data_IF_497553128340
#
_entry.id   IF_497553128340
#
_cell.length_a   1.000
_cell.length_b   1.000
_cell.length_c   1.000
_cell.angle_alpha   90.00
_cell.angle_beta   90.00
_cell.angle_gamma   90.00
#
_symmetry.space_group_name_H-M   'P 1'
#
loop_
_entity.id
_entity.type
_entity.pdbx_description
1 polymer ?
#
# COMPACT_ATOMS: atom_id res chain seq x y z
N UNK A 1 24.11 -7.70 -21.44
CA UNK A 1 23.02 -9.05 -21.43
C UNK A 1 22.92 -9.94 -20.85
N UNK A 2 21.28 -10.56 -20.90
CA UNK A 2 21.53 -11.89 -19.70
C UNK A 2 22.06 -13.05 -20.08
N UNK A 3 22.64 -13.19 -18.85
CA UNK A 3 23.49 -14.44 -18.52
C UNK A 3 22.29 -15.91 -18.46
N UNK A 4 23.16 -17.53 -18.43
CA UNK A 4 22.22 -18.32 -18.91
C UNK A 4 21.70 -18.43 -17.43
N UNK A 5 21.89 -17.81 -15.65
CA UNK A 5 21.05 -17.93 -14.45
C UNK A 5 19.76 -17.03 -14.72
N UNK A 6 20.35 -16.02 -15.46
CA UNK A 6 19.07 -14.84 -15.86
C UNK A 6 18.04 -14.67 -16.41
N UNK A 7 18.39 -15.69 -17.55
CA UNK A 7 17.43 -16.54 -18.44
C UNK A 7 16.67 -17.80 -18.05
N UNK A 8 17.38 -18.47 -17.31
CA UNK A 8 16.38 -19.45 -16.04
C UNK A 8 15.32 -18.67 -15.30
N UNK A 9 15.69 -17.59 -14.57
CA UNK A 9 14.62 -16.85 -13.36
C UNK A 9 13.89 -16.21 -14.30
N UNK A 10 14.18 -15.67 -15.60
CA UNK A 10 13.28 -15.32 -16.38
C UNK A 10 12.01 -15.97 -16.91
N UNK A 11 12.26 -17.13 -17.24
CA UNK A 11 11.25 -18.52 -17.69
C UNK A 11 10.89 -19.06 -16.71
N UNK A 12 11.44 -19.08 -15.03
CA UNK A 12 10.51 -19.26 -14.12
C UNK A 12 9.65 -17.99 -13.98
N UNK A 13 9.94 -17.00 -13.79
CA UNK A 13 8.93 -16.08 -13.59
C UNK A 13 7.69 -15.75 -14.30
N UNK A 14 8.26 -15.89 -15.93
CA UNK A 14 6.90 -15.64 -16.85
C UNK A 14 6.08 -17.23 -17.67
N UNK A 15 6.43 -18.58 -16.60
CA UNK A 15 5.92 -19.80 -16.73
C UNK A 15 5.03 -20.22 -15.69
N UNK A 16 5.02 -19.05 -14.47
CA UNK A 16 4.38 -19.52 -13.60
C UNK A 16 3.19 -18.55 -13.37
N UNK A 17 2.35 -19.60 -12.69
CA UNK A 17 0.74 -18.76 -12.47
C UNK A 17 0.69 -19.26 -11.10
N UNK A 18 1.61 -19.29 -10.32
CA UNK A 18 1.28 -19.61 -8.62
C UNK A 18 1.12 -17.96 -8.27
N UNK A 19 1.84 -17.27 -8.70
CA UNK A 19 1.40 -15.89 -7.70
C UNK A 19 -0.07 -15.10 -8.08
N UNK A 20 -0.26 -15.65 -9.00
CA UNK A 20 -2.13 -15.56 -8.95
C UNK A 20 -3.01 -16.38 -9.28
N UNK A 21 -2.78 -17.82 -8.71
CA UNK A 21 -3.79 -18.43 -8.07
C UNK A 21 -3.64 -18.28 -6.93
N UNK A 22 -2.41 -18.25 -5.64
CA UNK A 22 -1.98 -18.00 -4.54
C UNK A 22 -2.73 -16.31 -3.95
N UNK A 23 -3.01 -15.55 -5.23
CA UNK A 23 -3.25 -13.98 -4.69
C UNK A 23 -5.31 -14.63 -4.79
N UNK A 24 -5.58 -14.88 -5.41
CA UNK A 24 -6.61 -15.40 -5.73
C UNK A 24 -7.31 -16.43 -4.50
N UNK A 25 -6.72 -16.92 -4.21
CA UNK A 25 -6.79 -17.65 -2.34
C UNK A 25 -6.84 -16.76 -1.23
N UNK A 26 -5.99 -15.99 -1.02
CA UNK A 26 -5.86 -14.47 -0.25
C UNK A 26 -6.66 -14.00 -0.49
N UNK A 27 -7.31 -13.39 -1.32
CA UNK A 27 -8.66 -12.49 -2.09
C UNK A 27 -9.83 -13.52 -1.26
N UNK A 28 -10.00 -14.12 -1.82
CA UNK A 28 -11.41 -15.12 -1.96
C UNK A 28 -11.52 -15.47 -0.47
N UNK A 29 -10.70 -16.34 0.11
CA UNK A 29 -10.65 -17.19 1.65
C UNK A 29 -10.27 -16.03 2.61
N UNK A 30 -9.93 -14.87 2.67
CA UNK A 30 -9.28 -13.82 3.86
C UNK A 30 -9.97 -12.47 3.45
N UNK A 31 -10.43 -12.05 2.36
CA UNK A 31 -10.85 -10.65 2.39
C UNK A 31 -10.40 -9.63 2.08
N UNK A 32 -10.37 -8.58 3.12
CA UNK A 32 -9.60 -7.69 2.93
C UNK A 32 -8.62 -8.02 3.91
N UNK A 33 -8.72 -9.02 4.91
CA UNK A 33 -7.38 -9.23 5.67
C UNK A 33 -6.59 -7.63 6.70
N UNK A 34 -8.48 -6.92 7.23
CA UNK A 34 -7.69 -5.95 8.22
C UNK A 34 -6.87 -5.87 9.14
N UNK A 35 -5.38 -5.35 9.24
CA UNK A 35 -4.89 -5.71 9.89
C UNK A 35 -5.44 -5.82 11.85
N UNK A 36 -4.86 -6.81 12.13
CA UNK A 36 -5.13 -7.26 13.49
C UNK A 36 -6.98 -8.23 13.90
N UNK A 37 -7.32 -8.62 12.78
CA UNK A 37 -8.45 -9.33 12.38
C UNK A 37 -8.15 -10.38 12.40
N UNK A 38 -9.15 -11.48 12.48
CA UNK A 38 -9.13 -13.21 12.38
C UNK A 38 -8.61 -13.17 10.93
N UNK A 39 -9.62 -12.47 10.27
CA UNK A 39 -8.55 -12.80 8.74
C UNK A 39 -7.08 -13.19 8.27
N UNK A 40 -6.68 -11.36 9.00
CA UNK A 40 -5.59 -11.02 8.85
C UNK A 40 -4.33 -11.91 9.41
N UNK A 41 -5.02 -12.92 10.60
CA UNK A 41 -4.06 -14.02 11.29
C UNK A 41 -4.07 -14.97 10.31
N UNK A 42 -4.92 -15.27 10.20
CA UNK A 42 -5.28 -16.97 9.00
C UNK A 42 -4.31 -16.23 7.25
N UNK A 43 -4.94 -14.89 6.80
CA UNK A 43 -4.05 -14.64 5.87
C UNK A 43 -2.31 -14.98 6.31
N UNK A 44 -1.76 -14.34 7.23
CA UNK A 44 -0.27 -14.70 7.83
C UNK A 44 -0.04 -16.23 7.80
N UNK A 45 -0.92 -16.83 8.05
CA UNK A 45 -0.46 -18.32 8.20
C UNK A 45 -0.39 -19.32 6.97
N UNK A 46 -1.49 -18.75 6.11
CA UNK A 46 -1.71 -18.76 4.78
C UNK A 46 -0.21 -18.53 4.04
N UNK A 47 0.08 -17.47 4.43
CA UNK A 47 1.46 -17.09 3.58
C UNK A 47 2.74 -17.88 4.20
N UNK A 48 2.39 -18.01 4.99
CA UNK A 48 3.91 -19.20 6.30
C UNK A 48 3.59 -20.46 5.19
N UNK A 49 2.73 -21.09 5.40
CA UNK A 49 2.34 -22.30 4.41
C UNK A 49 3.06 -22.45 3.40
N UNK A 50 3.02 -21.03 2.30
CA UNK A 50 3.41 -20.56 1.31
C UNK A 50 5.19 -21.18 1.16
N UNK A 51 5.72 -20.35 2.21
CA UNK A 51 6.82 -20.25 2.19
C UNK A 51 7.23 -21.61 2.93
N UNK A 52 6.96 -22.44 3.52
CA UNK A 52 7.04 -23.48 3.76
C UNK A 52 6.77 -24.77 2.32
N UNK A 53 5.62 -24.58 1.83
CA UNK A 53 5.73 -25.36 0.52
C UNK A 53 7.05 -24.63 -0.45
N UNK A 54 7.06 -23.27 -0.45
CA UNK A 54 8.62 -23.09 -1.44
C UNK A 54 10.12 -23.66 -0.99
N UNK A 55 10.16 -24.26 0.50
CA UNK A 55 11.10 -24.38 1.07
C UNK A 55 12.15 -23.13 1.29
N UNK A 56 11.38 -21.96 2.02
CA UNK A 56 12.04 -21.01 2.50
C UNK A 56 12.84 -21.14 3.78
N UNK A 57 13.83 -20.55 3.82
CA UNK A 57 14.30 -20.55 4.91
C UNK A 57 13.93 -20.17 6.35
N UNK A 58 13.81 -20.55 7.32
CA UNK A 58 13.60 -20.26 8.64
C UNK A 58 12.03 -18.89 8.61
N UNK A 59 10.76 -19.85 8.42
CA UNK A 59 9.83 -19.69 7.74
C UNK A 59 9.34 -19.34 9.47
N UNK A 60 8.64 -17.93 9.24
CA UNK A 60 8.24 -17.67 10.52
C UNK A 60 7.08 -16.57 10.47
N UNK A 61 6.19 -16.44 11.75
CA UNK A 61 5.41 -14.90 11.94
C UNK A 61 6.49 -14.08 13.05
N UNK A 62 6.48 -12.95 12.92
CA UNK A 62 6.97 -12.14 14.11
C UNK A 62 6.09 -11.22 14.44
N UNK A 63 4.87 -11.25 15.60
CA UNK A 63 4.14 -10.87 15.99
C UNK A 63 4.36 -8.99 16.53
N UNK A 64 3.67 -8.59 16.33
CA UNK A 64 3.72 -6.42 16.78
C UNK A 64 2.63 -6.13 17.63
N UNK A 65 2.07 -5.37 17.97
CA UNK A 65 1.61 -4.48 18.94
C UNK A 65 1.09 -3.39 18.03
N UNK A 66 0.02 -3.01 17.53
CA UNK A 66 -0.37 -1.55 16.92
C UNK A 66 -1.45 -0.85 17.69
N UNK A 67 -2.21 0.52 17.51
CA UNK A 67 -2.94 1.26 17.33
C UNK A 67 -4.30 0.82 15.87
N UNK A 68 -4.95 0.00 16.70
CA UNK A 68 -6.06 -0.63 15.65
C UNK A 68 -7.42 -0.52 15.75
N UNK A 69 -8.26 -0.76 15.28
CA UNK A 69 -9.97 -0.16 15.17
C UNK A 69 -10.52 -1.18 15.16
N UNK A 70 -11.72 -1.01 15.29
CA UNK A 70 -13.01 -1.44 14.65
C UNK A 70 -13.91 -0.64 14.27
N UNK A 71 -14.64 -0.75 13.15
CA UNK A 71 -14.96 0.13 12.42
C UNK A 71 -16.48 -0.46 12.11
N UNK A 72 -17.51 0.93 12.83
CA UNK A 72 -18.91 0.81 13.18
C UNK A 72 -19.78 1.46 11.67
N UNK A 73 -20.96 1.59 12.25
CA UNK A 73 -22.10 1.98 11.20
C UNK A 73 -21.62 4.07 11.16
N UNK A 74 -22.17 4.08 9.69
CA UNK A 74 -21.99 5.58 9.99
C UNK A 74 -23.14 6.07 9.83
N UNK A 75 -23.96 7.30 9.66
CA UNK A 75 -24.18 8.01 8.51
C UNK A 75 -24.47 9.64 8.42
N UNK A 76 -24.82 9.72 7.33
CA UNK A 76 -24.85 11.48 6.81
C UNK A 76 -26.17 12.11 6.17
N UNK A 77 -26.67 12.96 6.83
CA UNK A 77 -28.18 12.82 6.78
C UNK A 77 -28.25 14.75 6.71
N UNK A 78 -28.85 14.88 5.33
CA UNK A 78 -28.91 16.82 4.79
C UNK A 78 -30.28 16.92 5.87
N UNK A 79 -29.89 18.08 6.76
CA UNK A 79 -31.18 18.84 7.39
C UNK A 79 -32.12 19.92 6.91
N UNK A 80 -31.53 21.15 5.94
CA UNK A 80 -31.63 21.66 5.42
C UNK A 80 -30.65 21.89 4.07
N UNK A 81 -31.21 22.82 2.90
CA UNK A 81 -32.54 23.28 2.93
C UNK A 81 -33.89 21.95 2.55
N UNK A 82 -32.83 20.73 2.16
CA UNK A 82 -34.32 19.54 1.95
C UNK A 82 -33.69 18.67 2.81
N UNK A 83 -34.56 17.33 3.31
CA UNK A 83 -34.12 15.83 4.10
C UNK A 83 -33.65 14.84 3.56
N UNK A 84 -32.29 14.57 3.54
CA UNK A 84 -31.85 13.27 2.47
C UNK A 84 -30.80 12.77 3.22
N UNK A 85 -31.27 11.39 3.47
CA UNK A 85 -29.83 10.25 3.91
C UNK A 85 -28.90 10.24 2.45
N UNK A 86 -27.64 10.46 2.95
CA UNK A 86 -26.77 10.22 2.07
C UNK A 86 -25.84 8.58 2.57
N UNK A 87 -25.28 7.88 1.56
CA UNK A 87 -25.31 6.63 1.64
C UNK A 87 -23.59 6.76 2.26
N UNK A 88 -23.29 6.09 3.43
CA UNK A 88 -21.81 6.55 4.01
C UNK A 88 -21.12 5.08 4.25
N UNK A 89 -19.87 5.42 4.33
CA UNK A 89 -19.04 4.31 5.22
C UNK A 89 -18.56 5.25 6.85
N UNK A 90 -17.77 4.66 7.28
CA UNK A 90 -17.46 5.24 8.51
C UNK A 90 -15.60 4.95 8.42
N UNK A 91 -14.59 6.01 8.59
CA UNK A 91 -13.61 5.91 8.20
C UNK A 91 -12.53 5.14 9.22
N UNK A 92 -11.74 4.44 8.94
CA UNK A 92 -11.25 3.58 9.78
C UNK A 92 -9.89 5.02 11.18
N UNK A 93 -10.13 4.66 12.26
CA UNK A 93 -9.45 5.23 13.27
C UNK A 93 -10.08 6.96 13.84
N UNK A 94 -11.33 7.04 12.89
CA UNK A 94 -12.44 7.90 13.35
C UNK A 94 -12.61 8.32 14.89
N UNK A 95 -12.60 9.10 15.33
CA UNK A 95 -12.98 8.92 16.81
C UNK A 95 -14.70 8.92 16.65
N UNK A 96 -15.01 8.18 17.58
CA UNK A 96 -16.57 7.93 17.22
C UNK A 96 -17.72 8.96 17.92
N UNK A 97 -18.51 9.57 17.02
CA UNK A 97 -19.34 10.59 17.59
C UNK A 97 -20.25 11.16 16.44
N UNK A 98 -20.98 12.82 16.91
CA UNK A 98 -21.56 13.15 16.10
C UNK A 98 -22.05 14.36 15.87
N UNK A 99 -21.65 15.19 14.78
CA UNK A 99 -21.28 16.68 14.58
C UNK A 99 -22.62 17.17 13.23
N UNK A 100 -22.87 18.46 13.76
CA UNK A 100 -24.21 19.22 12.82
C UNK A 100 -23.57 20.39 12.51
N UNK A 101 -23.68 20.91 11.52
CA UNK A 101 -23.33 21.91 10.59
C UNK A 101 -23.64 22.46 9.63
N UNK A 102 -23.14 23.54 9.13
CA UNK A 102 -22.80 23.83 7.48
C UNK A 102 -22.06 22.88 6.90
N UNK A 103 -22.42 22.95 5.27
CA UNK A 103 -20.86 21.91 4.76
C UNK A 103 -20.06 23.02 4.35
N UNK A 104 -19.27 22.79 4.13
CA UNK A 104 -17.97 23.75 3.26
C UNK A 104 -17.55 22.76 2.77
N UNK A 105 -16.83 23.18 1.05
CA UNK A 105 -15.99 22.20 0.64
C UNK A 105 -14.86 23.13 0.80
N UNK A 106 -13.49 22.26 0.69
CA UNK A 106 -12.18 22.35 1.07
C UNK A 106 -11.07 21.20 0.62
N UNK A 107 -10.66 21.91 -1.26
CA UNK A 107 -9.74 21.00 -1.12
C UNK A 107 -8.43 21.07 -0.95
N UNK A 108 -7.75 21.92 -0.69
CA UNK A 108 -6.21 22.18 -0.26
C UNK A 108 -6.28 22.95 1.40
N UNK A 109 -5.65 22.46 2.24
CA UNK A 109 -5.29 23.20 3.43
C UNK A 109 -4.92 25.02 2.97
N UNK A 110 -3.99 25.57 2.09
CA UNK A 110 -4.13 26.98 1.56
C UNK A 110 -5.96 27.62 1.65
N UNK A 111 -6.65 26.48 1.67
CA UNK A 111 -7.86 27.32 1.70
C UNK A 111 -8.33 27.91 2.48
N UNK A 112 -7.94 26.88 3.75
CA UNK A 112 -8.58 26.96 4.80
C UNK A 112 -8.58 28.85 5.41
N UNK A 113 -7.58 29.23 5.38
CA UNK A 113 -7.66 30.64 6.13
C UNK A 113 -8.28 31.65 5.41
N UNK A 114 -9.02 31.25 4.18
CA UNK A 114 -9.92 32.16 3.50
C UNK A 114 -10.97 31.34 3.41
N UNK A 115 -11.71 30.76 4.28
CA UNK A 115 -12.87 29.81 3.98
C UNK A 115 -13.38 29.42 5.96
N UNK A 116 -14.28 30.42 5.92
CA UNK A 116 -14.76 29.91 7.02
C UNK A 116 -15.66 28.98 7.47
N UNK A 117 -14.58 27.93 8.42
CA UNK A 117 -14.70 26.54 8.88
C UNK A 117 -15.13 26.09 9.93
N UNK A 118 -14.89 27.28 11.00
CA UNK A 118 -15.52 27.21 12.56
C UNK A 118 -16.88 27.03 12.62
N UNK A 119 -16.97 25.46 13.34
CA UNK A 119 -18.51 24.76 13.51
C UNK A 119 -18.59 24.43 12.38
N UNK A 120 -18.34 23.97 11.41
CA UNK A 120 -18.75 23.28 9.83
C UNK A 120 -18.25 22.02 9.89
N UNK A 121 -18.70 21.96 9.09
CA UNK A 121 -18.39 19.96 8.21
C UNK A 121 -17.74 20.20 7.13
N UNK A 122 -16.58 19.57 6.53
CA UNK A 122 -15.81 19.60 5.77
C UNK A 122 -15.81 18.72 4.59
N UNK A 123 -16.34 19.16 3.23
CA UNK A 123 -16.48 18.06 2.10
C UNK A 123 -15.08 18.64 1.49
N UNK A 124 -14.32 17.35 1.65
CA UNK A 124 -12.98 17.43 0.85
C UNK A 124 -13.04 15.76 0.27
N UNK A 125 -12.03 16.12 -1.11
CA UNK A 125 -11.89 14.95 -2.34
C UNK A 125 -10.82 13.92 -1.76
N UNK A 126 -9.84 15.03 -0.38
CA UNK A 126 -8.68 14.47 -0.17
C UNK A 126 -8.99 13.99 1.43
N UNK A 127 -7.55 13.82 2.00
CA UNK A 127 -7.60 13.56 3.11
C UNK A 127 -6.54 15.07 3.92
N UNK A 128 -6.20 15.58 3.01
CA UNK A 128 -4.86 16.66 3.38
C UNK A 128 -5.01 17.92 4.22
N UNK A 129 -5.92 18.46 3.94
CA UNK A 129 -6.94 20.02 4.72
C UNK A 129 -7.26 19.27 5.69
N UNK A 130 -7.59 18.28 6.32
CA UNK A 130 -8.55 17.82 7.47
C UNK A 130 -7.87 18.62 9.33
N UNK A 131 -6.34 18.12 9.20
CA UNK A 131 -5.89 19.05 10.32
C UNK A 131 -5.76 20.30 10.29
N UNK A 132 -5.64 20.79 9.29
CA UNK A 132 -5.66 22.55 9.57
C UNK A 132 -7.41 22.98 9.51
N UNK A 133 -7.86 21.87 8.94
CA UNK A 133 -9.64 22.50 8.97
C UNK A 133 -9.92 22.67 10.31
N UNK A 134 -9.38 21.30 11.38
CA UNK A 134 -9.98 20.84 12.45
C UNK A 134 -9.30 21.94 13.64
N UNK A 135 -7.86 22.44 13.32
CA UNK A 135 -7.26 23.31 14.07
C UNK A 135 -8.01 25.04 14.05
N UNK A 136 -8.70 24.80 13.14
CA UNK A 136 -9.43 25.81 12.83
C UNK A 136 -10.60 26.01 13.07
N UNK A 137 -11.20 24.94 13.73
CA UNK A 137 -12.63 24.73 14.19
C UNK A 137 -13.26 24.02 13.77
N UNK A 138 -13.16 23.37 12.70
CA UNK A 138 -14.39 22.09 12.15
C UNK A 138 -14.61 20.83 12.91
N UNK A 139 -15.97 20.79 12.74
CA UNK A 139 -16.72 19.79 13.95
C UNK A 139 -16.71 18.37 13.17
N UNK A 140 -16.37 18.38 11.57
CA UNK A 140 -16.35 16.97 11.10
C UNK A 140 -16.02 16.99 9.74
N UNK A 141 -15.61 15.72 9.20
CA UNK A 141 -15.48 15.44 7.81
C UNK A 141 -16.13 14.73 7.11
N UNK A 142 -16.54 14.59 5.74
CA UNK A 142 -16.77 14.24 4.69
C UNK A 142 -15.85 13.65 3.66
N UNK A 143 -15.33 12.62 3.27
CA UNK A 143 -14.60 12.17 2.51
C UNK A 143 -15.29 12.06 1.00
N UNK A 144 -15.38 13.13 -0.03
CA UNK A 144 -16.10 12.34 -0.74
C UNK A 144 -14.76 11.61 -2.19
N UNK A 145 -15.39 10.63 -3.23
CA UNK A 145 -14.60 9.61 -3.47
C UNK A 145 -14.01 11.08 -4.91
N UNK A 146 -12.66 11.10 -4.84
CA UNK A 146 -12.40 11.89 -6.01
C UNK A 146 -13.10 11.86 -7.58
N UNK A 147 -13.46 10.10 -7.73
CA UNK A 147 -13.86 9.97 -9.26
C UNK A 147 -15.12 9.41 -9.43
N UNK A 148 -16.00 9.30 -10.49
CA UNK A 148 -17.05 8.71 -10.52
C UNK A 148 -17.00 7.43 -10.70
N UNK A 149 -18.57 6.91 -10.54
CA UNK A 149 -18.80 5.38 -10.48
C UNK A 149 -18.03 4.16 -9.57
N UNK A 150 -16.69 5.19 -8.70
CA UNK A 150 -16.27 4.48 -7.60
C UNK A 150 -17.64 4.39 -6.40
N UNK A 151 -17.79 3.16 -5.46
CA UNK A 151 -18.21 3.34 -4.01
C UNK A 151 -17.64 4.74 -3.48
N UNK A 152 -17.78 4.67 -2.16
CA UNK A 152 -16.94 5.17 -1.05
C UNK A 152 -15.79 5.20 -0.85
N UNK A 153 -15.06 6.09 -0.74
CA UNK A 153 -13.58 5.77 -0.23
C UNK A 153 -13.23 5.04 1.25
N UNK A 154 -12.02 4.46 1.53
CA UNK A 154 -11.97 3.66 2.97
C UNK A 154 -10.36 4.45 3.20
N UNK A 155 -9.80 4.39 4.29
CA UNK A 155 -8.66 4.90 4.80
C UNK A 155 -8.45 5.56 5.79
N UNK A 156 -7.76 4.99 6.88
CA UNK A 156 -7.16 5.39 8.03
C UNK A 156 -6.83 7.27 8.07
N UNK A 157 -7.96 7.77 9.03
CA UNK A 157 -7.88 9.40 9.16
C UNK A 157 -6.99 9.63 10.45
N UNK A 158 -6.86 11.08 10.93
CA UNK A 158 -6.24 11.32 12.14
C UNK A 158 -7.21 11.18 13.35
N UNK A 159 -7.23 10.97 14.36
CA UNK A 159 -8.54 10.92 15.38
C UNK A 159 -8.55 12.11 16.12
N UNK A 160 -9.24 13.13 15.14
CA UNK A 160 -9.69 14.35 15.05
C UNK A 160 -11.09 14.57 15.45
N UNK A 161 -11.87 14.67 14.80
CA UNK A 161 -13.50 14.48 14.30
C UNK A 161 -14.02 13.61 13.45
N UNK A 162 -15.11 13.24 14.06
CA UNK A 162 -15.94 12.20 13.44
C UNK A 162 -15.77 12.58 11.55
N UNK A 163 -15.42 11.30 11.23
CA UNK A 163 -15.29 10.88 9.62
C UNK A 163 -15.84 10.12 8.95
N UNK A 164 -16.82 10.86 7.78
CA UNK A 164 -17.25 9.44 6.99
C UNK A 164 -16.65 9.77 5.29
N UNK A 165 -16.74 8.84 4.74
CA UNK A 165 -16.57 8.74 2.92
C UNK A 165 -17.99 8.66 2.22
N UNK A 166 -18.04 8.96 1.19
CA UNK A 166 -19.59 9.44 0.24
C UNK A 166 -18.89 9.31 -1.27
N UNK A 167 -19.58 8.22 -1.80
CA UNK A 167 -19.11 8.17 -3.45
C UNK A 167 -19.03 9.65 -4.38
N UNK A 168 -18.47 9.41 -4.48
CA UNK A 168 -18.43 11.31 -5.98
C UNK A 168 -19.84 11.70 -6.38
N UNK A 169 -20.80 10.68 -6.98
CA UNK A 169 -21.67 11.64 -6.66
C UNK A 169 -22.69 12.21 -6.03
N UNK A 170 -22.62 11.44 -5.12
CA UNK A 170 -23.86 12.45 -3.53
C UNK A 170 -23.11 13.80 -3.75
N UNK A 171 -21.12 13.50 -3.10
CA UNK A 171 -20.73 13.98 -3.13
C UNK A 171 -20.73 15.74 -3.78
N UNK A 172 -21.22 15.87 -5.29
CA UNK A 172 -20.80 16.50 -6.63
C UNK A 172 -23.11 16.66 -6.37
N UNK A 173 -23.86 16.28 -6.16
CA UNK A 173 -25.18 16.65 -5.23
C UNK A 173 -24.81 17.55 -4.40
N UNK A 174 -23.96 17.47 -3.12
CA UNK A 174 -23.93 18.04 -2.32
C UNK A 174 -23.82 19.68 -2.54
N UNK A 175 -22.40 19.45 -3.26
CA UNK A 175 -21.48 20.66 -3.90
C UNK A 175 -23.26 21.88 -5.05
N UNK A 176 -23.41 20.84 -5.70
CA UNK A 176 -24.89 21.55 -6.26
C UNK A 176 -25.89 22.39 -5.45
N UNK A 177 -25.80 21.65 -4.05
CA UNK A 177 -27.40 22.20 -3.04
C UNK A 177 -26.44 23.52 -2.21
N UNK A 178 -25.09 23.27 -2.05
CA UNK A 178 -24.45 24.59 -1.60
C UNK A 178 -24.24 25.57 -3.01
N UNK A 179 -24.25 25.75 -4.02
CA UNK A 179 -24.34 26.19 -4.94
C UNK A 179 -25.54 27.05 -5.49
N UNK A 180 -26.62 25.73 -5.41
CA UNK A 180 -27.67 26.63 -5.56
C UNK A 180 -28.69 27.16 -4.22
N UNK A 181 -28.12 26.89 -3.26
CA UNK A 181 -28.98 27.38 -2.04
C UNK A 181 -28.06 28.23 -1.01
N UNK A 182 -26.94 28.75 -1.25
CA UNK A 182 -25.98 29.25 -0.20
C UNK A 182 -25.55 28.42 0.83
N UNK A 183 -26.66 27.43 1.28
CA UNK A 183 -26.11 26.72 2.75
C UNK A 183 -26.79 25.50 2.61
N UNK A 184 -25.91 24.61 3.08
CA UNK A 184 -26.40 23.02 3.67
C UNK A 184 -26.34 22.75 4.74
N UNK A 185 -26.84 22.53 5.80
CA UNK A 185 -26.75 21.74 6.57
C UNK A 185 -26.63 20.18 6.68
N UNK A 186 -26.42 19.85 7.52
CA UNK A 186 -25.36 18.36 7.47
C UNK A 186 -25.63 17.64 8.93
N UNK A 187 -26.19 16.74 9.64
CA UNK A 187 -25.98 15.64 10.36
C UNK A 187 -25.20 14.37 10.10
N UNK A 188 -23.80 14.21 10.53
CA UNK A 188 -23.18 13.50 10.62
C UNK A 188 -22.84 12.58 11.66
N UNK A 189 -22.69 11.36 11.82
CA UNK A 189 -22.55 10.06 12.77
C UNK A 189 -21.65 9.26 12.43
N UNK A 190 -20.17 9.02 13.11
CA UNK A 190 -19.20 7.81 12.61
C UNK A 190 -19.08 7.03 13.78
N UNK A 191 -18.88 5.79 14.02
CA UNK A 191 -19.06 4.94 15.57
C UNK A 191 -17.50 4.16 15.15
N UNK A 192 -16.29 4.23 16.00
CA UNK A 192 -14.84 3.38 15.27
C UNK A 192 -14.68 3.10 16.86
N UNK A 193 -13.99 2.04 17.13
CA UNK A 193 -14.19 1.85 18.71
C UNK A 193 -12.15 1.33 17.98
N UNK A 194 -11.53 2.27 19.10
CA UNK A 194 -9.71 2.04 18.60
C UNK A 194 -9.26 1.15 20.12
N UNK A 195 -8.07 0.62 19.78
CA UNK A 195 -7.64 -0.22 21.01
C UNK A 195 -6.35 -1.00 20.69
N UNK A 196 -5.47 -1.53 21.19
CA UNK A 196 -4.15 -1.94 20.68
C UNK A 196 -4.85 -3.44 20.76
N UNK A 197 -4.13 -3.37 19.03
CA UNK A 197 -4.32 -5.20 18.19
C UNK A 197 -3.12 -5.41 18.33
N UNK A 198 -3.34 -6.89 17.67
CA UNK A 198 -1.61 -7.64 17.77
C UNK A 198 -2.15 -8.32 16.20
N UNK A 199 -0.56 -8.00 15.56
CA UNK A 199 -0.52 -8.45 14.03
C UNK A 199 0.74 -8.92 13.81
N UNK A 200 0.89 -9.80 12.75
CA UNK A 200 2.16 -10.16 12.33
C UNK A 200 3.10 -10.09 10.96
N UNK A 201 3.99 -9.68 11.30
CA UNK A 201 5.30 -9.81 10.04
C UNK A 201 5.09 -11.21 9.42
N UNK A 202 5.38 -11.74 8.32
CA UNK A 202 5.40 -13.14 8.09
C UNK A 202 7.09 -13.15 6.69
N UNK A 203 7.68 -13.54 8.01
CA UNK A 203 9.35 -14.16 7.43
C UNK A 203 9.67 -14.86 6.76
N UNK A 204 10.41 -15.35 5.72
CA UNK A 204 11.53 -16.33 5.19
C UNK A 204 12.58 -15.44 4.74
N UNK A 205 13.74 -16.84 4.35
CA UNK A 205 15.00 -16.84 3.83
C UNK A 205 15.43 -17.43 2.39
N UNK A 206 16.07 -16.89 1.70
CA UNK A 206 16.94 -17.53 0.84
C UNK A 206 18.26 -17.20 1.23
N UNK A 207 19.03 -18.41 1.61
CA UNK A 207 20.23 -18.87 1.78
C UNK A 207 21.30 -18.62 0.83
N UNK A 208 21.76 -17.45 0.44
CA UNK A 208 22.92 -17.43 -0.94
C UNK A 208 24.53 -18.47 -0.85
N UNK A 209 24.75 -18.01 -1.67
CA UNK A 209 25.97 -19.05 -1.18
C UNK A 209 27.38 -18.04 -1.11
N UNK A 210 27.13 -16.73 -1.10
CA UNK A 210 28.34 -16.04 -0.56
C UNK A 210 28.04 -15.05 0.89
N UNK A 211 29.28 -14.19 1.49
CA UNK A 211 28.87 -13.61 2.76
C UNK A 211 28.74 -11.76 2.37
N UNK A 212 28.16 -11.63 1.66
CA UNK A 212 27.84 -10.07 1.31
C UNK A 212 27.16 -9.09 1.52
N UNK A 213 26.08 -9.59 3.08
CA UNK A 213 24.94 -8.94 3.09
C UNK A 213 23.45 -9.97 2.70
N UNK A 214 22.92 -9.18 2.65
CA UNK A 214 21.29 -9.46 2.19
C UNK A 214 20.42 -8.20 1.80
N UNK A 215 19.84 -8.71 0.33
CA UNK A 215 18.44 -8.15 -0.34
C UNK A 215 17.07 -8.48 0.50
N UNK A 216 16.31 -7.25 1.21
CA UNK A 216 15.04 -7.36 1.17
C UNK A 216 14.23 -6.87 0.31
N UNK A 217 13.19 -8.52 0.46
CA UNK A 217 11.90 -8.19 -0.89
C UNK A 217 10.46 -8.16 -0.22
N UNK A 218 9.76 -7.15 0.27
CA UNK A 218 9.01 -6.74 0.73
C UNK A 218 7.63 -5.91 0.15
N UNK A 219 6.46 -6.15 0.78
CA UNK A 219 5.05 -6.19 0.22
C UNK A 219 4.26 -6.16 1.32
N UNK A 220 3.15 -5.25 1.48
CA UNK A 220 2.32 -5.67 2.57
C UNK A 220 1.12 -6.54 1.78
N UNK A 221 0.32 -7.40 3.32
CA UNK A 221 -0.51 -8.33 2.82
C UNK A 221 -2.10 -7.93 3.40
N UNK A 222 -1.86 -6.75 4.29
CA UNK A 222 -2.84 -6.44 4.90
C UNK A 222 -3.86 -5.30 3.92
N UNK A 223 -4.70 -5.17 4.55
CA UNK A 223 -5.54 -3.89 3.18
C UNK A 223 -6.92 -3.54 4.14
N UNK A 224 -8.13 -2.90 3.08
CA UNK A 224 -9.25 -3.12 4.45
C UNK A 224 -10.05 -3.44 4.23
N UNK A 225 -11.48 -3.55 5.12
CA UNK A 225 -12.32 -4.49 5.55
C UNK A 225 -13.30 -4.68 4.57
N UNK A 226 -13.61 -3.56 3.81
CA UNK A 226 -14.29 -3.37 2.28
C UNK A 226 -14.00 -4.05 0.83
N UNK A 227 -13.14 -4.65 0.80
CA UNK A 227 -12.52 -5.15 -0.46
C UNK A 227 -11.88 -6.30 -0.29
N UNK A 228 -11.32 -7.49 -1.56
CA UNK A 228 -10.24 -8.11 -1.35
C UNK A 228 -8.82 -7.13 -1.51
N UNK A 229 -8.94 -6.28 -1.58
CA UNK A 229 -7.60 -5.69 -0.87
C UNK A 229 -6.32 -6.12 -2.05
N UNK A 230 -6.84 -6.69 -3.12
CA UNK A 230 -5.79 -7.14 -4.32
C UNK A 230 -5.08 -6.79 -4.83
N UNK A 231 -5.26 -5.28 -5.43
CA UNK A 231 -4.13 -4.65 -5.66
C UNK A 231 -3.78 -3.95 -4.66
N UNK A 232 -4.38 -3.21 -3.82
CA UNK A 232 -3.58 -2.73 -2.29
C UNK A 232 -3.81 -3.59 -1.71
N UNK A 233 -2.64 -4.37 -1.43
CA UNK A 233 -2.05 -5.13 -1.97
C UNK A 233 -1.47 -6.89 -1.93
N UNK A 234 -2.33 -7.31 -1.91
CA UNK A 234 -2.36 -8.90 -1.71
C UNK A 234 -0.80 -9.23 -3.03
N UNK A 235 -1.33 -8.38 -4.14
CA UNK A 235 -0.95 -8.76 -5.45
C UNK A 235 0.83 -8.75 -4.90
N UNK A 236 1.31 -7.90 -4.62
CA UNK A 236 2.90 -6.54 -3.99
C UNK A 236 3.28 -8.22 -3.18
N UNK A 237 2.65 -8.72 -2.37
CA UNK A 237 2.85 -9.70 -1.34
C UNK A 237 3.37 -11.44 -1.92
N UNK A 238 2.12 -11.29 -2.77
CA UNK A 238 2.46 -12.43 -4.01
C UNK A 238 3.77 -12.70 -4.83
N UNK A 239 3.75 -11.31 -4.93
CA UNK A 239 5.00 -11.40 -5.95
C UNK A 239 6.24 -11.18 -5.45
N UNK A 240 6.73 -10.81 -3.65
CA UNK A 240 7.46 -11.09 -3.22
C UNK A 240 7.78 -12.79 -3.54
N UNK A 241 6.68 -13.20 -2.57
CA UNK A 241 6.87 -14.69 -2.56
C UNK A 241 6.99 -15.72 -3.59
N UNK A 242 6.94 -15.17 -4.70
CA UNK A 242 7.08 -15.54 -5.84
C UNK A 242 8.76 -15.37 -6.12
N UNK A 243 9.21 -14.09 -6.05
CA UNK A 243 10.87 -13.81 -6.25
C UNK A 243 11.56 -14.70 -5.12
N UNK A 244 11.34 -15.26 -4.61
CA UNK A 244 11.89 -15.76 -2.91
C UNK A 244 11.93 -17.32 -3.36
N UNK A 245 10.77 -17.58 -4.37
CA UNK A 245 10.47 -19.05 -4.44
C UNK A 245 11.72 -19.60 -5.53
N UNK A 246 11.75 -18.48 -6.96
CA UNK A 246 12.66 -18.35 -8.14
C UNK A 246 13.86 -17.98 -7.70
N UNK A 247 14.50 -17.54 -6.54
CA UNK A 247 15.85 -17.21 -6.18
C UNK A 247 16.14 -18.37 -5.55
N UNK A 248 15.21 -19.00 -4.80
CA UNK A 248 15.65 -20.14 -4.50
C UNK A 248 16.37 -21.33 -4.97
N UNK A 249 15.81 -21.08 -6.36
CA UNK A 249 15.98 -22.14 -7.00
C UNK A 249 17.62 -22.13 -7.78
N UNK A 250 18.10 -20.73 -7.61
CA UNK A 250 19.14 -20.44 -7.89
C UNK A 250 20.31 -19.66 -6.98
N UNK A 251 20.06 -20.26 -5.65
CA UNK A 251 20.59 -19.83 -4.34
C UNK A 251 21.96 -19.72 -4.43
N UNK A 252 22.83 -20.76 -5.07
CA UNK A 252 24.13 -21.32 -5.10
C UNK A 252 25.25 -20.07 -5.95
N UNK A 253 24.16 -19.15 -6.74
CA UNK A 253 24.73 -18.58 -7.33
C UNK A 253 24.29 -16.53 -7.24
N UNK A 254 23.81 -16.33 -6.14
CA UNK A 254 23.69 -15.56 -5.44
C UNK A 254 24.82 -15.20 -4.31
N UNK A 255 25.32 -13.83 -4.61
CA UNK A 255 26.17 -13.39 -3.60
C UNK A 255 26.06 -13.11 -2.20
N UNK A 256 25.16 -13.05 -1.79
CA UNK A 256 24.30 -13.13 -0.69
C UNK A 256 23.00 -13.88 -0.13
N UNK A 257 22.56 -13.01 1.03
CA UNK A 257 21.19 -13.88 1.43
C UNK A 257 20.15 -12.63 0.79
N UNK A 258 19.18 -13.22 0.76
CA UNK A 258 17.58 -12.50 0.26
C UNK A 258 16.48 -13.37 1.63
N UNK A 259 15.90 -11.38 2.25
CA UNK A 259 14.78 -12.11 2.98
C UNK A 259 13.64 -11.65 1.56
N UNK A 260 12.54 -12.63 2.83
CA UNK A 260 11.24 -12.27 2.01
C UNK A 260 10.20 -12.01 3.39
N UNK A 261 9.91 -10.68 3.32
CA UNK A 261 8.75 -10.31 4.19
C UNK A 261 7.50 -9.65 3.37
N UNK A 262 6.29 -10.33 4.16
CA UNK A 262 5.43 -10.24 4.13
C UNK A 262 4.43 -8.74 5.14
N UNK A 263 4.64 -7.62 5.26
CA UNK A 263 3.81 -6.98 5.78
C UNK A 263 2.80 -7.13 6.50
N UNK A 264 2.44 -6.46 7.39
CA UNK A 264 0.98 -5.90 7.97
C UNK A 264 1.09 -4.70 8.37
N UNK A 265 -0.20 -4.25 8.99
CA UNK A 265 -0.96 -2.46 9.31
C UNK A 265 0.28 -1.51 8.76
N UNK A 266 0.30 -1.93 7.40
CA UNK A 266 0.79 -0.67 6.30
C UNK A 266 -0.10 0.41 5.86
N UNK A 267 -1.76 -0.60 5.74
CA UNK A 267 -2.29 1.32 6.22
C UNK A 267 -3.32 1.67 7.28
N UNK A 268 -2.53 1.33 8.31
CA UNK A 268 -2.06 1.90 9.46
C UNK A 268 -1.32 2.69 10.28
N UNK A 269 -0.06 2.76 8.66
CA UNK A 269 0.94 3.98 9.05
C UNK A 269 2.50 2.75 9.36
N UNK A 270 2.15 2.29 8.13
CA UNK A 270 3.68 1.00 8.15
C UNK A 270 4.21 0.34 9.50
N UNK A 271 3.11 -0.01 10.27
CA UNK A 271 3.77 -0.46 11.69
C UNK A 271 4.69 -1.98 11.71
N UNK A 272 4.13 -2.89 10.75
CA UNK A 272 4.66 -3.79 9.95
C UNK A 272 6.23 -3.70 9.77
N UNK A 273 6.69 -3.09 8.52
CA UNK A 273 7.82 -2.54 8.50
C UNK A 273 8.71 -1.83 9.76
N UNK A 274 8.10 -1.12 10.02
CA UNK A 274 8.66 -0.18 11.28
C UNK A 274 9.14 -0.95 12.44
N UNK A 275 8.56 -2.11 12.64
CA UNK A 275 8.62 -2.99 13.93
C UNK A 275 10.12 -3.86 13.84
N UNK A 276 10.16 -4.34 12.01
CA UNK A 276 10.57 -5.30 11.92
C UNK A 276 12.05 -4.65 11.50
N UNK A 277 12.16 -3.10 11.35
CA UNK A 277 13.49 -2.30 11.07
C UNK A 277 13.61 -2.20 12.65
N UNK A 278 12.78 -2.00 13.28
CA UNK A 278 13.67 -1.64 14.66
C UNK A 278 13.96 -3.29 15.60
N UNK A 279 13.26 -3.96 15.28
CA UNK A 279 13.56 -5.80 16.19
C UNK A 279 15.09 -5.63 15.15
N UNK A 280 15.19 -5.82 13.99
CA UNK A 280 16.37 -6.16 13.19
C UNK A 280 17.64 -5.00 13.21
N UNK A 281 17.47 -3.90 14.24
CA UNK A 281 18.42 -3.00 13.91
C UNK A 281 19.81 -2.75 13.77
N UNK A 282 20.16 -3.79 14.50
CA UNK A 282 21.78 -4.45 14.75
C UNK A 282 21.89 -5.25 12.90
N UNK A 283 21.21 -5.78 12.08
CA UNK A 283 21.48 -6.50 10.89
C UNK A 283 21.14 -5.36 10.13
N UNK A 284 20.79 -4.15 9.91
CA UNK A 284 20.68 -3.34 8.98
C UNK A 284 21.93 -2.43 8.81
N UNK A 285 22.72 -3.33 9.08
CA UNK A 285 24.48 -2.79 8.64
C UNK A 285 24.48 -3.56 7.46
N UNK A 286 24.39 -4.84 7.45
CA UNK A 286 24.19 -6.05 6.10
C UNK A 286 23.33 -5.95 5.12
N UNK A 287 21.90 -5.11 5.48
CA UNK A 287 21.21 -5.24 4.53
C UNK A 287 21.65 -3.88 2.80
N UNK A 288 22.00 -4.78 1.85
CA UNK A 288 22.51 -3.65 1.04
C UNK A 288 21.17 -3.43 -0.06
N UNK A 289 20.08 -3.35 0.08
CA UNK A 289 18.95 -2.80 -0.16
C UNK A 289 17.70 -3.69 -0.24
N UNK A 290 16.40 -3.03 -0.47
CA UNK A 290 15.03 -3.37 -0.19
C UNK A 290 14.52 -2.95 -1.42
N UNK A 291 13.63 -3.85 -1.70
CA UNK A 291 12.46 -3.68 -2.45
C UNK A 291 11.23 -3.88 -2.07
N UNK A 292 10.57 -2.55 -2.13
CA UNK A 292 9.14 -2.84 -1.40
C UNK A 292 8.03 -2.23 -2.47
N UNK A 293 7.60 -3.56 -2.73
CA UNK A 293 6.45 -3.71 -3.59
C UNK A 293 4.76 -3.06 -2.73
N UNK A 294 3.98 -2.18 -3.70
CA UNK A 294 3.15 -1.75 -3.35
C UNK A 294 2.05 -1.57 -4.97
N UNK A 295 0.87 -1.82 -4.56
CA UNK A 295 0.32 -1.43 -6.03
C UNK A 295 0.48 -1.95 -7.07
N UNK A 296 0.52 -3.33 -7.09
CA UNK A 296 1.29 -4.04 -8.39
C UNK A 296 0.25 -5.00 -8.97
N UNK A 297 0.93 -5.30 -10.22
CA UNK A 297 -0.09 -6.13 -10.83
C UNK A 297 -1.21 -5.86 -11.52
N UNK A 298 -1.20 -4.39 -11.75
CA UNK A 298 -2.53 -3.86 -12.38
C UNK A 298 -2.53 -3.98 -14.16
N UNK A 299 -2.95 -3.07 -14.87
CA UNK A 299 -3.04 -3.14 -16.30
C UNK A 299 -2.17 -1.79 -17.06
N UNK A 300 -1.36 -1.32 -16.15
CA UNK A 300 -0.36 -0.21 -16.89
C UNK A 300 0.74 -1.15 -16.83
N UNK A 301 1.84 -0.82 -17.57
CA UNK A 301 3.16 -1.08 -17.60
C UNK A 301 4.08 -0.47 -16.27
N UNK A 302 4.56 -1.68 -15.90
CA UNK A 302 5.60 -1.03 -14.51
C UNK A 302 6.56 -0.43 -14.52
N UNK A 303 6.69 0.31 -13.54
CA UNK A 303 7.53 1.53 -13.10
C UNK A 303 9.17 1.24 -12.23
N UNK A 304 9.96 1.12 -12.06
CA UNK A 304 10.71 1.15 -10.90
C UNK A 304 10.90 3.01 -9.81
N UNK A 305 10.66 3.14 -9.20
CA UNK A 305 11.24 4.39 -8.29
C UNK A 305 12.61 4.26 -7.82
N UNK A 306 13.42 4.85 -7.47
CA UNK A 306 14.71 5.12 -6.91
C UNK A 306 15.19 5.45 -5.88
N UNK A 307 13.83 6.01 -5.26
CA UNK A 307 13.72 6.46 -4.09
C UNK A 307 14.49 7.35 -3.51
N UNK A 308 14.60 8.69 -4.19
CA UNK A 308 16.25 9.44 -3.94
C UNK A 308 17.33 9.13 -3.95
N UNK A 309 17.65 8.18 -4.10
CA UNK A 309 19.25 7.29 -4.51
C UNK A 309 19.02 7.48 -6.46
N UNK A 310 19.37 8.46 -6.93
CA UNK A 310 20.03 8.53 -8.38
C UNK A 310 21.10 7.83 -9.03
N UNK A 311 21.86 7.08 -8.13
CA UNK A 311 22.60 6.25 -8.48
C UNK A 311 22.43 5.22 -8.79
N UNK A 312 21.26 4.57 -8.02
CA UNK A 312 20.22 3.28 -9.07
C UNK A 312 20.22 3.56 -10.12
N UNK A 313 19.91 4.83 -10.55
CA UNK A 313 19.44 5.05 -12.15
C UNK A 313 20.39 3.94 -13.31
N UNK A 314 21.74 4.45 -13.57
CA UNK A 314 22.54 3.16 -14.05
C UNK A 314 22.02 2.17 -14.40
N UNK A 315 22.22 1.60 -13.09
CA UNK A 315 21.63 0.11 -13.11
C UNK A 315 20.29 -0.35 -13.89
N UNK A 316 19.42 0.41 -13.70
CA UNK A 316 18.06 0.07 -14.03
C UNK A 316 17.83 0.38 -15.49
N UNK A 317 18.47 1.47 -16.18
CA UNK A 317 18.99 1.77 -17.33
C UNK A 317 19.32 0.35 -18.01
N UNK A 318 20.90 -0.52 -17.35
CA UNK A 318 20.62 -1.41 -18.00
C UNK A 318 20.21 -2.38 -18.25
N UNK A 319 19.62 -3.01 -16.88
CA UNK A 319 18.49 -3.76 -16.28
C UNK A 319 17.42 -4.08 -17.50
N UNK A 320 16.54 -2.68 -17.67
CA UNK A 320 15.64 -2.30 -19.03
C UNK A 320 15.88 -2.99 -19.98
N UNK A 321 17.72 -2.39 -20.56
CA UNK A 321 18.01 -2.65 -22.22
C UNK A 321 17.84 -4.15 -22.21
N UNK A 322 18.69 -4.96 -21.02
CA UNK A 322 18.35 -6.36 -20.94
C UNK A 322 17.17 -6.88 -21.36
N UNK A 323 16.51 -6.64 -20.37
CA UNK A 323 15.24 -7.41 -20.55
C UNK A 323 14.28 -6.78 -21.82
N UNK A 324 14.14 -5.75 -22.46
CA UNK A 324 13.50 -5.20 -23.13
C UNK A 324 12.40 -4.94 -22.94
N UNK A 325 12.14 -4.49 -21.71
CA UNK A 325 10.92 -4.19 -21.37
C UNK A 325 10.76 -2.10 -20.75
N UNK A 326 9.46 -1.60 -21.29
CA UNK A 326 9.68 -0.33 -20.87
C UNK A 326 9.53 -0.10 -19.44
N UNK A 327 10.75 0.18 -19.02
CA UNK A 327 10.64 0.56 -17.56
C UNK A 327 10.95 1.66 -17.04
N UNK A 328 9.98 2.80 -17.09
CA UNK A 328 10.10 4.24 -17.05
C UNK A 328 10.91 4.23 -15.27
N UNK A 329 11.51 5.38 -15.07
CA UNK A 329 11.50 5.65 -13.49
C UNK A 329 11.41 6.96 -13.27
N UNK A 330 11.09 6.89 -11.64
CA UNK A 330 10.78 8.21 -10.71
C UNK A 330 12.45 8.22 -9.40
N UNK A 331 11.81 9.66 -9.15
CA UNK A 331 13.12 9.36 -8.26
C UNK A 331 12.12 10.00 -6.80
N UNK A 332 10.87 9.41 -7.03
CA UNK A 332 9.73 10.14 -6.24
C UNK A 332 9.88 8.61 -5.01
N UNK A 333 10.00 8.95 -4.11
CA UNK A 333 9.40 7.68 -3.04
C UNK A 333 7.81 7.51 -2.36
N UNK A 334 6.89 6.68 -2.63
CA UNK A 334 5.57 6.68 -2.56
C UNK A 334 5.95 7.09 -0.87
N UNK A 335 4.70 6.96 -0.08
CA UNK A 335 4.41 6.58 1.54
C UNK A 335 4.11 5.06 0.95
N UNK A 336 4.70 4.13 1.93
CA UNK A 336 4.70 2.97 2.01
C UNK A 336 6.00 2.30 2.90
N UNK A 337 5.98 1.10 3.09
CA UNK A 337 6.72 0.31 3.89
C UNK A 337 8.23 0.78 3.68
N UNK A 338 8.70 0.95 2.50
CA UNK A 338 9.62 1.64 2.18
C UNK A 338 10.34 2.74 2.82
N UNK A 339 9.47 3.59 3.68
CA UNK A 339 10.16 4.55 4.73
C UNK A 339 11.01 3.64 5.80
N UNK A 340 10.65 2.87 6.19
CA UNK A 340 11.33 2.40 7.61
C UNK A 340 12.88 2.47 7.49
N UNK A 341 12.90 1.61 6.29
CA UNK A 341 14.17 1.22 5.54
C UNK A 341 15.16 2.47 5.03
N UNK A 342 14.54 3.57 4.23
CA UNK A 342 15.28 4.70 4.10
C UNK A 342 15.08 5.74 5.10
N UNK A 343 14.82 5.71 5.99
CA UNK A 343 14.74 6.80 6.99
C UNK A 343 16.32 5.74 7.71
N UNK A 344 16.50 5.10 7.55
CA UNK A 344 17.67 3.97 8.25
C UNK A 344 18.88 4.58 7.23
N UNK A 345 18.79 4.73 6.25
CA UNK A 345 19.97 5.20 4.99
C UNK A 345 19.83 3.96 4.18
N UNK A 346 18.95 2.58 4.09
CA UNK A 346 19.19 2.04 3.30
C UNK A 346 18.88 2.51 1.94
N UNK A 347 19.23 2.07 0.98
CA UNK A 347 19.07 2.42 -0.79
C UNK A 347 17.75 1.35 -0.67
N UNK A 348 16.66 2.31 -0.98
CA UNK A 348 15.29 1.76 -1.70
C UNK A 348 14.73 1.81 -2.80
N UNK A 349 13.95 0.76 -3.62
CA UNK A 349 13.55 0.87 -4.85
C UNK A 349 11.78 0.55 -4.28
N UNK A 350 11.09 0.81 -5.68
CA UNK A 350 9.94 0.20 -5.47
C UNK A 350 9.60 -0.32 -7.01
N UNK A 351 8.69 -1.26 -7.17
CA UNK A 351 8.01 -1.72 -8.58
C UNK A 351 6.57 -1.20 -8.69
N UNK A 352 6.35 -0.11 -9.23
CA UNK A 352 4.50 0.22 -9.46
C UNK A 352 4.29 0.70 -10.71
N UNK A 353 2.94 0.37 -10.52
CA UNK A 353 2.02 0.79 -12.14
C UNK A 353 2.35 2.03 -12.64
N UNK A 354 3.14 2.13 -13.97
CA UNK A 354 3.39 3.73 -14.48
C UNK A 354 2.38 4.25 -14.68
N UNK A 355 2.16 5.69 -14.34
CA UNK A 355 1.64 6.36 -14.16
C UNK A 355 1.61 7.73 -15.09
N UNK A 356 1.16 7.64 -16.55
CA UNK A 356 1.18 8.15 -17.41
C UNK A 356 0.80 9.52 -17.11
N UNK A 357 1.17 10.69 -17.79
CA UNK A 357 1.18 12.09 -17.36
C UNK A 357 -0.16 12.28 -18.14
N UNK A 358 -0.93 12.62 -17.46
CA UNK A 358 -2.60 13.15 -18.10
C UNK A 358 -3.38 11.90 -18.23
N UNK A 359 -3.16 11.06 -18.08
CA UNK A 359 -4.31 9.84 -17.68
C UNK A 359 -4.26 9.15 -16.35
N UNK A 360 -5.75 8.88 -15.95
CA UNK A 360 -6.06 8.57 -14.87
C UNK A 360 -5.56 6.86 -15.00
N UNK A 361 -4.72 6.32 -14.54
CA UNK A 361 -4.66 4.89 -13.77
C UNK A 361 -5.85 4.48 -13.22
N UNK A 362 -6.44 3.29 -13.77
CA UNK A 362 -8.15 2.66 -13.63
C UNK A 362 -7.69 2.12 -12.41
N UNK A 363 -6.51 1.39 -12.02
CA UNK A 363 -6.42 1.06 -10.58
C UNK A 363 -6.21 2.04 -9.44
N UNK A 364 -5.59 3.01 -9.77
CA UNK A 364 -5.37 4.47 -8.91
C UNK A 364 -7.12 4.33 -8.68
N UNK A 365 -8.00 4.86 -8.97
CA UNK A 365 -9.59 4.14 -8.82
C UNK A 365 -9.94 3.06 -7.80
N UNK A 366 -9.76 2.07 -8.23
CA UNK A 366 -10.04 1.26 -7.26
C UNK A 366 -9.75 1.11 -5.65
N UNK A 367 -8.26 1.67 -5.75
CA UNK A 367 -8.01 1.07 -4.29
C UNK A 367 -8.71 1.64 -3.41
N UNK A 368 -8.29 0.74 -2.31
CA UNK A 368 -9.19 1.57 -0.97
C UNK A 368 -10.81 1.59 -1.79
N UNK A 369 -11.60 1.19 -1.98
CA UNK A 369 -12.58 0.98 -2.32
C UNK A 369 -13.36 -0.51 -3.20
N UNK A 370 -14.49 -0.63 -2.73
CA UNK A 370 -14.85 -1.88 -2.83
C UNK A 370 -14.59 -2.46 -3.92
N UNK A 371 -14.33 -2.28 -5.11
CA UNK A 371 -13.46 -2.35 -6.58
C UNK A 371 -12.37 -3.23 -6.97
N UNK A 372 -11.41 -3.23 -5.05
CA UNK A 372 -10.21 -3.54 -5.72
C UNK A 372 -10.18 -5.48 -5.27
N UNK A 373 -10.24 -5.70 -6.56
CA UNK A 373 -11.04 -7.55 -6.28
C UNK A 373 -10.10 -8.00 -7.34
N UNK A 374 -9.49 -9.31 -6.96
CA UNK A 374 -8.53 -10.14 -8.22
C UNK A 374 -8.87 -10.30 -9.43
N UNK A 375 -10.04 -9.57 -9.86
CA UNK A 375 -10.20 -9.75 -11.49
C UNK A 375 -9.52 -8.67 -12.32
N UNK A 376 -8.95 -7.41 -11.47
CA UNK A 376 -8.25 -6.08 -11.45
C UNK A 376 -6.43 -6.15 -11.62
N UNK A 377 -6.14 -7.33 -11.52
CA UNK A 377 -4.99 -7.84 -11.73
C UNK A 377 -4.50 -9.35 -12.89
N UNK A 378 -3.57 -8.58 -13.34
CA UNK A 378 -3.30 -8.54 -14.83
C UNK A 378 -1.83 -9.91 -14.51
N UNK A 379 -1.96 -11.24 -14.79
CA UNK A 379 -0.87 -12.52 -14.48
C UNK A 379 0.50 -11.67 -15.15
N UNK A 380 0.18 -11.37 -16.18
CA UNK A 380 1.57 -10.99 -17.29
C UNK A 380 2.23 -9.98 -16.66
N UNK A 381 1.34 -8.66 -15.95
CA UNK A 381 2.24 -7.66 -15.35
C UNK A 381 2.73 -7.98 -13.95
N UNK A 382 2.05 -9.20 -13.67
CA UNK A 382 2.41 -9.36 -12.01
C UNK A 382 3.98 -10.04 -12.46
N UNK A 383 4.03 -11.08 -13.64
CA UNK A 383 5.25 -11.49 -14.28
C UNK A 383 6.41 -10.96 -14.15
N UNK A 384 5.90 -9.79 -15.04
CA UNK A 384 6.83 -8.37 -15.20
C UNK A 384 7.67 -7.89 -13.80
N UNK A 385 6.99 -7.87 -12.80
CA UNK A 385 7.14 -6.91 -11.86
C UNK A 385 7.96 -8.34 -10.76
N UNK A 386 7.62 -9.74 -10.28
CA UNK A 386 8.66 -10.50 -10.50
C UNK A 386 10.17 -10.76 -11.11
N UNK A 387 9.64 -10.79 -12.35
CA UNK A 387 11.10 -10.71 -13.42
C UNK A 387 12.09 -9.80 -13.01
N UNK A 388 11.48 -8.12 -12.88
CA UNK A 388 12.22 -7.47 -12.81
C UNK A 388 13.23 -7.12 -11.30
N UNK A 389 12.38 -7.84 -10.31
CA UNK A 389 12.68 -7.74 -8.45
C UNK A 389 13.18 -8.98 -8.53
N UNK A 390 13.08 -10.23 -9.04
CA UNK A 390 14.22 -11.20 -9.03
C UNK A 390 15.74 -11.17 -9.84
N UNK A 391 15.98 -10.67 -11.09
CA UNK A 391 16.76 -10.52 -11.58
C UNK A 391 17.37 -9.19 -11.12
N UNK A 392 16.85 -7.90 -10.47
CA UNK A 392 17.31 -6.71 -9.86
C UNK A 392 18.76 -7.47 -8.72
N UNK A 393 17.47 -7.83 -7.77
CA UNK A 393 17.75 -8.65 -6.79
C UNK A 393 19.52 -9.41 -6.80
N UNK A 394 19.30 -10.22 -7.86
CA UNK A 394 20.52 -11.10 -8.22
C UNK A 394 21.63 -10.39 -8.29
N UNK A 395 21.85 -9.22 -9.58
CA UNK A 395 22.35 -8.24 -9.87
C UNK A 395 22.80 -7.64 -9.20
N UNK A 396 22.30 -7.14 -8.58
CA UNK A 396 22.61 -6.14 -6.64
C UNK A 396 23.76 -7.00 -5.79
N UNK A 397 23.24 -8.23 -5.64
CA UNK A 397 24.22 -9.58 -4.82
C UNK A 397 25.22 -9.74 -5.37
N UNK A 398 25.83 -9.48 -6.64
CA UNK A 398 26.83 -10.03 -7.42
C UNK A 398 27.25 -8.90 -7.54
N UNK A 399 27.43 -7.35 -7.23
CA UNK A 399 27.95 -5.88 -7.38
C UNK A 399 28.57 -6.15 -6.44
N UNK A 400 29.58 -4.97 -6.91
CA UNK A 400 30.70 -4.61 -5.44
C UNK A 400 30.54 -3.25 -5.38
N UNK A 401 30.19 -3.02 -6.65
CA UNK A 401 29.85 -1.15 -7.09
C UNK A 401 28.35 -1.02 -5.93
N UNK A 402 28.09 -1.72 -5.12
CA UNK A 402 26.37 -1.34 -4.87
C UNK A 402 26.55 0.33 -4.27
N UNK A 403 25.35 1.03 -3.87
CA UNK A 403 25.25 2.07 -3.20
C UNK A 403 25.42 1.62 -1.72
N UNK A 404 26.04 2.05 -1.00
CA UNK A 404 26.47 1.96 0.50
C UNK A 404 25.22 2.48 1.68
N UNK A 405 25.28 2.28 2.86
CA UNK A 405 24.69 3.32 3.73
C UNK A 405 25.08 4.33 3.70
N UNK A 406 23.78 5.65 3.08
CA UNK A 406 23.80 6.99 3.78
C UNK A 406 24.28 7.21 5.24
N UNK A 407 25.05 7.53 5.66
CA UNK A 407 25.01 7.82 7.50
C UNK A 407 24.45 9.47 7.36
N UNK A 408 23.08 9.55 8.01
CA UNK A 408 22.11 10.92 8.57
C UNK A 408 23.28 11.60 8.72
#
# INVERSE_FOLDING_TARGET
>A
MLNEVEKRVIGEAYTSTRPLENLTTLCDDYGGRFAGTEENREAAEYILGIYEEYGLGDPHLEPFTFQGCEVGESSLRVRGPTSKDVPTLTLPMTPSGSAEGELVAVEAASEVESLDVEGKIILGTNRLPLRACVEAGALGFVWMHPFPMMGPPTGVVPQLVPAVSIKHEDGLMLRRLIDRRGSVTVELQASCEVFERESWNVCGDVKGGGDDGYVLLGGHYDGHEIAQAAFDCGAACMAVTEMGRILSTVCDELGGDVRVVCFSAEEFGFWGSRDYAKRHADEMADMLFTYQLDCNGGPEPQMVTVDHWPELEPFYAELRNDMGLPMPFDQRMGPGDSRAFHELGVPTSSIIDYREPGRLPLLKTVRHTVYDTVDKISLRHLQDDIAIGAISTKRMLASEDWPRHRSK
#
